data_IF_979125894410
#
_entry.id   IF_979125894410
#
_cell.length_a   1.000
_cell.length_b   1.000
_cell.length_c   1.000
_cell.angle_alpha   90.00
_cell.angle_beta   90.00
_cell.angle_gamma   90.00
#
_symmetry.space_group_name_H-M   'P 1'
#
loop_
_entity.id
_entity.type
_entity.pdbx_description
1 polymer ?
#
# COMPACT_ATOMS: atom_id res chain seq x y z
N UNK A 1 9.97 21.10 -1.73
CA UNK A 1 9.07 19.29 -1.76
C UNK A 1 8.87 18.48 -2.73
N UNK A 2 8.56 17.56 -2.39
CA UNK A 2 8.49 16.41 -3.62
C UNK A 2 6.86 16.87 -4.57
N UNK A 3 6.69 17.15 -5.77
CA UNK A 3 5.82 17.13 -5.97
C UNK A 3 4.49 16.37 -6.25
N UNK A 4 3.17 16.21 -5.92
CA UNK A 4 2.13 15.37 -5.90
C UNK A 4 2.44 14.06 -7.07
N UNK A 5 2.75 14.57 -7.98
CA UNK A 5 3.46 13.54 -9.12
C UNK A 5 3.83 12.19 -8.13
N UNK A 6 5.07 12.44 -6.96
CA UNK A 6 5.72 10.85 -6.42
C UNK A 6 4.71 10.14 -5.18
N UNK A 7 3.86 11.25 -5.13
CA UNK A 7 2.30 10.60 -4.30
C UNK A 7 1.70 9.37 -4.81
N UNK A 8 1.19 9.90 -6.18
CA UNK A 8 0.03 8.96 -6.94
C UNK A 8 0.81 7.81 -7.56
N UNK A 9 2.08 7.73 -8.36
CA UNK A 9 3.41 6.97 -8.49
C UNK A 9 3.30 5.87 -7.28
N UNK A 10 3.52 6.11 -6.12
CA UNK A 10 3.89 5.48 -4.84
C UNK A 10 2.61 4.73 -5.09
N UNK A 11 1.53 5.20 -4.80
CA UNK A 11 0.04 5.02 -4.43
C UNK A 11 0.22 3.53 -5.53
N UNK A 12 0.09 4.21 -6.65
CA UNK A 12 -0.15 3.06 -8.21
C UNK A 12 0.96 1.58 -7.90
N UNK A 13 1.82 2.05 -7.34
CA UNK A 13 3.18 0.65 -7.23
C UNK A 13 2.35 -0.19 -5.87
N UNK A 14 1.89 0.66 -4.69
CA UNK A 14 1.16 0.13 -3.66
C UNK A 14 0.04 -0.75 -3.95
N UNK A 15 -0.08 -0.33 -4.82
CA UNK A 15 -2.02 -1.24 -5.71
C UNK A 15 -1.45 -2.38 -6.12
N UNK A 16 -0.48 -1.91 -6.95
CA UNK A 16 -0.23 -2.81 -7.69
C UNK A 16 0.49 -3.93 -7.15
N UNK A 17 1.27 -3.74 -6.26
CA UNK A 17 2.01 -4.82 -4.95
C UNK A 17 0.52 -5.76 -4.70
N UNK A 18 0.24 -5.10 -3.84
CA UNK A 18 -1.64 -5.12 -3.25
C UNK A 18 -1.98 -6.54 -4.03
N UNK A 19 -2.21 -5.99 -5.34
CA UNK A 19 -3.07 -7.29 -6.53
C UNK A 19 -2.23 -8.14 -6.55
N UNK A 20 -0.99 -7.71 -6.65
CA UNK A 20 0.19 -9.30 -6.50
C UNK A 20 0.39 -9.92 -5.53
N UNK A 21 -0.23 -9.53 -4.18
CA UNK A 21 -0.15 -10.46 -2.95
C UNK A 21 -1.37 -10.95 -3.13
N UNK A 22 -2.56 -10.70 -3.12
CA UNK A 22 -4.05 -11.01 -3.14
C UNK A 22 -3.49 -12.28 -3.91
N UNK A 23 -3.28 -11.85 -5.22
CA UNK A 23 -3.06 -12.94 -6.08
C UNK A 23 -2.49 -14.40 -5.35
N UNK A 24 -1.32 -13.84 -4.81
CA UNK A 24 -0.62 -15.04 -3.75
C UNK A 24 -1.42 -15.40 -2.70
N UNK A 25 -2.41 -15.05 -2.51
CA UNK A 25 -3.50 -15.53 -1.17
C UNK A 25 -3.50 -14.12 0.07
N UNK A 26 -2.91 -13.46 -0.30
CA UNK A 26 -3.06 -12.00 0.57
C UNK A 26 -4.19 -11.22 1.19
N UNK A 27 -4.59 -10.94 2.41
CA UNK A 27 -5.90 -10.05 1.91
C UNK A 27 -5.27 -8.92 2.56
N UNK A 28 -5.89 -7.71 1.85
CA UNK A 28 -5.37 -6.37 2.39
C UNK A 28 -6.69 -6.20 3.65
N UNK A 29 -6.23 -5.74 4.58
CA UNK A 29 -6.67 -5.09 5.69
C UNK A 29 -7.04 -4.14 6.01
N UNK A 30 -5.94 -2.90 5.57
CA UNK A 30 -6.36 -1.40 5.33
C UNK A 30 -5.45 -1.03 4.02
N UNK A 31 -6.16 0.08 3.67
CA UNK A 31 -5.53 1.04 3.01
C UNK A 31 -5.71 2.40 3.28
N UNK A 32 -4.14 2.88 3.78
CA UNK A 32 -4.18 4.88 3.85
C UNK A 32 -4.07 5.49 2.66
N UNK A 33 -4.99 6.57 2.36
CA UNK A 33 -4.74 6.77 0.88
C UNK A 33 -3.28 8.29 1.54
N UNK A 34 -2.74 8.47 0.45
CA UNK A 34 -1.62 9.84 1.03
C UNK A 34 -2.28 10.78 1.34
N UNK A 35 -1.89 11.26 2.66
CA UNK A 35 -2.74 12.62 2.79
C UNK A 35 -1.32 13.39 3.24
N UNK A 36 -0.66 13.98 2.39
CA UNK A 36 0.62 15.10 2.61
C UNK A 36 0.17 16.43 3.27
N UNK A 37 1.42 17.04 3.84
CA UNK A 37 2.74 16.54 3.87
C UNK A 37 2.79 15.18 5.28
N UNK A 38 1.83 14.73 5.59
CA UNK A 38 2.01 14.09 7.01
C UNK A 38 1.93 12.80 6.57
N UNK A 39 0.95 11.96 5.84
CA UNK A 39 1.40 10.57 5.35
C UNK A 39 1.36 10.35 3.74
N UNK A 40 2.63 9.34 3.87
CA UNK A 40 2.55 9.31 2.00
C UNK A 40 1.72 8.24 1.66
N UNK A 41 0.96 7.88 2.10
CA UNK A 41 0.46 6.59 2.17
C UNK A 41 0.73 5.16 2.11
N UNK A 42 -0.14 3.87 2.68
CA UNK A 42 0.72 2.86 3.09
C UNK A 42 -0.77 2.11 3.05
N UNK A 43 -0.70 0.84 2.60
CA UNK A 43 -1.57 -0.46 2.33
C UNK A 43 -0.72 -1.84 3.62
N UNK A 44 -1.90 -2.16 4.73
CA UNK A 44 -1.86 -2.72 5.62
C UNK A 44 -2.40 -4.63 4.79
N UNK A 45 -1.40 -5.29 5.33
CA UNK A 45 -1.82 -6.86 4.51
C UNK A 45 -1.80 -7.78 5.06
N UNK A 46 -2.49 -8.66 5.59
CA UNK A 46 -2.04 -9.64 6.00
C UNK A 46 -1.61 -11.07 5.21
N UNK A 47 -0.74 -12.05 5.41
CA UNK A 47 -0.80 -13.23 4.28
C UNK A 47 -1.20 -14.37 4.62
N UNK A 48 -0.99 -15.42 3.72
CA UNK A 48 -2.11 -16.38 4.05
C UNK A 48 -1.85 -16.96 5.35
N UNK A 49 -0.70 -16.93 6.02
CA UNK A 49 -0.07 -17.88 6.98
C UNK A 49 -0.65 -16.51 8.45
N UNK A 50 -1.76 -15.33 8.19
CA UNK A 50 -2.00 -14.67 9.09
C UNK A 50 -0.67 -13.63 9.75
N UNK A 51 0.29 -13.25 9.19
CA UNK A 51 1.18 -12.45 9.47
C UNK A 51 0.65 -10.94 8.47
N UNK A 52 0.77 -10.12 9.51
CA UNK A 52 0.35 -8.68 9.24
C UNK A 52 1.52 -7.61 8.95
N UNK A 53 1.29 -7.11 7.65
CA UNK A 53 2.57 -6.65 7.40
C UNK A 53 1.84 -5.21 6.56
N UNK A 54 3.12 -4.11 6.33
CA UNK A 54 2.47 -2.90 5.75
C UNK A 54 3.33 -2.26 4.44
N UNK A 55 2.90 -2.44 3.67
CA UNK A 55 3.59 -1.69 2.30
C UNK A 55 3.69 -0.45 2.23
N UNK A 56 4.83 0.11 2.14
CA UNK A 56 4.93 1.98 2.55
C UNK A 56 6.00 2.66 1.27
#
# INVERSE_FOLDING_TARGET
MPPAEWAEERMAALEAECERLVALGATQIRRDEPAPPMNAGFIVMADPEGNEFCLD
#
